data_IF_047950034581
#
_entry.id   IF_047950034581
#
_cell.length_a   1.000
_cell.length_b   1.000
_cell.length_c   1.000
_cell.angle_alpha   90.00
_cell.angle_beta   90.00
_cell.angle_gamma   90.00
#
_symmetry.space_group_name_H-M   'P 1'
#
loop_
_entity.id
_entity.type
_entity.pdbx_description
1 polymer ?
#
# COMPACT_ATOMS: atom_id res chain seq x y z
N UNK A 1 -32.87 13.22 3.24
CA UNK A 1 -32.50 13.65 1.67
C UNK A 1 -31.23 13.98 2.64
N UNK A 2 -31.08 14.42 4.01
CA UNK A 2 -29.62 14.92 4.08
C UNK A 2 -28.82 13.29 4.53
N UNK A 3 -29.23 12.28 4.73
CA UNK A 3 -28.47 10.97 4.90
C UNK A 3 -27.42 10.45 3.66
N UNK A 4 -27.92 10.95 2.19
CA UNK A 4 -27.38 10.51 1.65
C UNK A 4 -26.25 10.90 0.57
N UNK A 5 -26.45 12.08 1.47
CA UNK A 5 -24.70 12.79 1.04
C UNK A 5 -23.75 12.80 1.93
N UNK A 6 -23.59 12.48 3.13
CA UNK A 6 -22.64 12.29 4.01
C UNK A 6 -22.14 10.99 3.50
N UNK A 7 -23.26 9.82 3.52
CA UNK A 7 -22.27 8.17 2.46
C UNK A 7 -21.58 8.71 1.60
N UNK A 8 -21.95 9.44 0.35
CA UNK A 8 -21.17 9.38 -0.58
C UNK A 8 -19.66 10.18 -0.37
N UNK A 9 -20.30 10.80 0.52
CA UNK A 9 -18.76 11.77 0.74
C UNK A 9 -17.44 10.84 1.88
N UNK A 10 -18.27 10.26 2.66
CA UNK A 10 -17.73 9.02 3.49
C UNK A 10 -16.84 8.29 2.94
N UNK A 11 -17.47 7.51 1.72
CA UNK A 11 -17.36 6.92 0.66
C UNK A 11 -16.07 7.22 -0.13
N UNK A 12 -15.99 8.50 -0.69
CA UNK A 12 -15.01 8.99 -1.78
C UNK A 12 -14.04 9.49 -0.70
N UNK A 13 -13.71 9.65 0.83
CA UNK A 13 -12.79 9.95 1.20
C UNK A 13 -11.93 8.53 1.57
N UNK A 14 -13.08 7.52 1.70
CA UNK A 14 -12.37 5.96 2.43
C UNK A 14 -11.11 5.49 1.09
N UNK A 15 -12.15 6.03 -0.08
CA UNK A 15 -11.55 5.55 -1.25
C UNK A 15 -10.28 6.17 -1.72
N UNK A 16 -10.42 7.44 -2.00
CA UNK A 16 -9.06 7.94 -2.28
C UNK A 16 -8.14 7.65 -1.02
N UNK A 17 -8.22 7.52 0.41
CA UNK A 17 -7.56 7.36 1.03
C UNK A 17 -6.51 5.87 1.04
N UNK A 18 -7.25 4.98 0.36
CA UNK A 18 -7.15 3.22 0.06
C UNK A 18 -6.26 3.73 -1.07
N UNK A 19 -6.86 4.57 -2.31
CA UNK A 19 -5.80 4.42 -3.72
C UNK A 19 -4.26 5.46 -3.23
N UNK A 20 -4.72 6.24 -2.53
CA UNK A 20 -3.31 7.20 -1.90
C UNK A 20 -2.35 6.28 -1.16
N UNK A 21 -2.37 5.40 -0.22
CA UNK A 21 -2.47 4.19 0.43
C UNK A 21 -1.24 2.97 -0.34
N UNK A 22 -2.44 2.60 -1.44
CA UNK A 22 -1.60 1.76 -2.24
C UNK A 22 -0.69 2.14 -3.14
N UNK A 23 -0.43 3.47 -3.69
CA UNK A 23 0.32 4.20 -4.97
C UNK A 23 1.08 4.64 -3.78
N UNK A 24 1.15 4.92 -2.68
CA UNK A 24 2.96 4.99 -1.94
C UNK A 24 3.17 3.87 -1.81
N UNK A 25 2.51 2.95 -1.08
CA UNK A 25 3.49 1.17 -1.15
C UNK A 25 3.90 1.04 -2.27
N UNK A 26 3.35 1.23 -3.42
CA UNK A 26 3.79 0.67 -4.56
C UNK A 26 5.03 1.17 -4.97
N UNK A 27 4.95 2.36 -5.08
CA UNK A 27 6.11 3.70 -5.38
C UNK A 27 7.00 3.37 -4.64
N UNK A 28 7.24 2.75 -3.66
CA UNK A 28 7.70 2.38 -2.40
C UNK A 28 8.39 1.07 -2.49
N UNK A 29 7.81 0.53 -3.05
CA UNK A 29 8.68 -1.31 -3.14
C UNK A 29 9.26 -0.96 -4.51
N UNK A 30 8.86 -0.40 -5.77
CA UNK A 30 9.65 -0.03 -6.86
C UNK A 30 10.83 0.61 -6.77
N UNK A 31 11.11 1.34 -6.36
CA UNK A 31 12.17 2.32 -5.33
C UNK A 31 13.08 1.14 -5.19
N UNK A 32 12.32 0.91 -3.99
CA UNK A 32 13.68 -0.31 -3.61
C UNK A 32 14.16 -1.18 -4.14
N UNK A 33 12.99 -2.03 -5.32
CA UNK A 33 13.43 -2.82 -6.12
C UNK A 33 14.55 -2.20 -7.17
N UNK A 34 14.47 -0.77 -7.55
CA UNK A 34 15.32 -0.26 -8.51
C UNK A 34 17.17 -0.29 -7.82
N UNK A 35 16.85 -0.32 -6.29
CA UNK A 35 17.68 0.17 -5.59
C UNK A 35 18.72 -0.96 -5.41
N UNK A 36 17.85 -2.43 -6.11
CA UNK A 36 18.92 -3.74 -5.76
C UNK A 36 18.71 -3.95 -3.99
N UNK A 37 17.44 -3.76 -3.45
CA UNK A 37 17.57 -4.47 -2.18
C UNK A 37 16.44 -5.41 -2.04
N UNK A 38 16.71 -6.45 -1.34
CA UNK A 38 15.98 -7.77 -1.15
C UNK A 38 14.71 -7.52 -0.07
N UNK A 39 13.99 -8.48 -0.82
CA UNK A 39 12.59 -8.62 -0.61
C UNK A 39 12.42 -8.14 1.27
N UNK A 40 12.86 -9.09 1.98
CA UNK A 40 13.52 -8.87 3.63
C UNK A 40 13.84 -7.34 3.92
N UNK A 41 14.35 -6.38 2.84
CA UNK A 41 14.27 -5.19 3.13
C UNK A 41 13.06 -4.57 3.10
N UNK A 42 12.97 -4.64 1.90
CA UNK A 42 11.32 -3.94 1.52
C UNK A 42 10.41 -4.35 2.74
N UNK A 43 10.42 -5.61 3.13
CA UNK A 43 9.56 -5.72 3.88
C UNK A 43 9.59 -5.02 5.48
N UNK A 44 10.55 -5.22 5.71
CA UNK A 44 11.00 -4.29 7.39
C UNK A 44 10.92 -3.06 7.10
N UNK A 45 11.30 -2.60 5.56
CA UNK A 45 10.61 -1.22 5.70
C UNK A 45 9.52 -0.65 5.50
N UNK A 46 9.20 -1.69 4.62
CA UNK A 46 7.32 -1.24 4.51
C UNK A 46 6.51 -1.29 6.01
N UNK A 47 6.58 -2.56 7.29
CA UNK A 47 5.91 -2.62 8.13
C UNK A 47 6.28 -1.35 9.10
N UNK A 48 7.82 -0.88 9.03
CA UNK A 48 8.58 0.40 10.01
C UNK A 48 7.52 1.69 9.50
N UNK A 49 7.94 1.77 8.08
CA UNK A 49 7.02 3.18 7.52
C UNK A 49 5.26 3.45 6.93
N UNK A 50 4.70 1.45 6.54
CA UNK A 50 3.44 2.09 6.78
C UNK A 50 2.84 1.87 7.87
N UNK A 51 3.52 1.01 9.19
CA UNK A 51 2.89 0.20 10.03
C UNK A 51 2.12 -0.95 10.19
N UNK A 52 2.80 -1.51 8.53
CA UNK A 52 1.48 -2.78 7.56
C UNK A 52 2.21 -4.21 8.98
N UNK A 53 1.65 -5.19 8.96
CA UNK A 53 1.90 -6.29 9.63
C UNK A 53 2.73 -7.35 7.79
N UNK A 54 3.95 -7.92 8.38
CA UNK A 54 4.32 -8.57 7.80
C UNK A 54 3.94 -9.37 6.85
N UNK A 55 2.88 -10.03 7.32
CA UNK A 55 1.88 -10.54 6.24
C UNK A 55 1.33 -9.65 4.90
N UNK A 56 0.86 -8.80 5.43
CA UNK A 56 0.22 -7.25 4.46
C UNK A 56 1.20 -7.27 3.74
N UNK A 57 2.26 -6.61 4.60
CA UNK A 57 4.00 -6.13 3.54
C UNK A 57 4.18 -7.16 2.38
N UNK A 58 4.05 -8.48 2.99
CA UNK A 58 4.27 -9.60 1.75
C UNK A 58 3.23 -9.66 0.80
N UNK A 59 1.66 -9.31 1.13
CA UNK A 59 0.98 -9.42 -0.14
C UNK A 59 1.10 -8.36 -1.30
N UNK A 60 1.47 -7.13 -0.62
CA UNK A 60 2.15 -5.70 -1.35
C UNK A 60 2.90 -6.14 -2.45
N UNK A 61 4.08 -6.83 -1.57
CA UNK A 61 5.36 -7.47 -2.56
C UNK A 61 5.11 -8.53 -3.34
N UNK A 62 4.48 -9.12 -3.15
CA UNK A 62 4.25 -10.21 -3.92
C UNK A 62 3.29 -10.24 -5.43
N UNK A 63 2.02 -8.85 -4.67
CA UNK A 63 1.57 -8.31 -6.12
C UNK A 63 2.77 -7.36 -7.14
N UNK A 64 3.88 -7.57 -7.06
CA UNK A 64 4.76 -6.57 -7.30
C UNK A 64 5.88 -7.03 -8.16
N UNK A 65 6.22 -8.36 -7.41
CA UNK A 65 7.25 -9.25 -7.66
C UNK A 65 6.85 -10.15 -8.49
N UNK A 66 7.14 -10.68 -9.87
CA UNK A 66 6.93 -11.49 -10.81
C UNK A 66 7.31 -12.84 -10.00
N UNK A 67 6.37 -13.60 -9.78
CA UNK A 67 6.15 -15.11 -9.69
C UNK A 67 6.34 -15.54 -11.11
N UNK A 68 7.57 -15.76 -11.64
CA UNK A 68 8.42 -16.58 -12.28
C UNK A 68 7.86 -18.59 -12.53
#
# INVERSE_FOLDING_TARGET
>A
MCDILEKERAEGKAEGKAEGMAAGIAAFILDNLEEHKTEEQILAKLVKRFSLSREEAGKYLDEYIPKD
#
